data_IF_664386253283
#
_entry.id   IF_664386253283
#
_cell.length_a   1.000
_cell.length_b   1.000
_cell.length_c   1.000
_cell.angle_alpha   90.00
_cell.angle_beta   90.00
_cell.angle_gamma   90.00
#
_symmetry.space_group_name_H-M   'P 1'
#
loop_
_entity.id
_entity.type
_entity.pdbx_description
1 polymer ?
#
# COMPACT_ATOMS: atom_id res chain seq x y z
N UNK A 1 -16.80 1.98 -6.71
CA UNK A 1 -16.20 0.94 -6.03
C UNK A 1 -16.56 -0.30 -7.20
N UNK A 2 -15.60 -0.95 -7.87
CA UNK A 2 -15.78 -2.13 -8.72
C UNK A 2 -16.65 -3.84 -8.10
N UNK A 3 -17.35 -4.52 -8.18
CA UNK A 3 -17.07 -5.63 -7.82
C UNK A 3 -16.08 -6.22 -6.79
N UNK A 4 -14.76 -6.53 -7.49
CA UNK A 4 -13.45 -7.02 -6.87
C UNK A 4 -13.17 -5.60 -5.91
N UNK A 5 -13.41 -4.58 -5.85
CA UNK A 5 -13.16 -3.98 -4.46
C UNK A 5 -14.45 -3.81 -3.14
N UNK A 6 -15.60 -4.73 -3.45
CA UNK A 6 -16.77 -5.02 -2.56
C UNK A 6 -16.34 -6.30 -1.81
N UNK A 7 -16.10 -7.20 -2.63
CA UNK A 7 -15.03 -8.62 -2.23
C UNK A 7 -13.80 -8.37 -1.41
N UNK A 8 -12.87 -7.84 -1.82
CA UNK A 8 -11.74 -7.38 -0.92
C UNK A 8 -12.17 -6.71 0.52
N UNK A 9 -12.62 -5.82 0.37
CA UNK A 9 -12.89 -4.96 1.74
C UNK A 9 -13.98 -6.24 2.69
N UNK A 10 -14.86 -6.76 2.03
CA UNK A 10 -15.67 -7.73 2.56
C UNK A 10 -14.74 -9.19 3.49
N UNK A 11 -13.70 -9.52 2.75
CA UNK A 11 -12.86 -10.68 3.62
C UNK A 11 -12.01 -10.36 3.86
N UNK A 12 -11.19 -8.74 3.85
CA UNK A 12 -10.47 -8.12 4.98
C UNK A 12 -11.02 -7.53 6.08
N UNK A 13 -12.32 -7.29 5.64
CA UNK A 13 -13.13 -6.89 6.73
C UNK A 13 -13.30 -8.01 7.96
N UNK A 14 -13.89 -9.26 7.42
CA UNK A 14 -13.99 -10.42 8.28
C UNK A 14 -13.36 -10.76 9.40
N UNK A 15 -11.86 -10.86 8.31
CA UNK A 15 -10.54 -11.44 8.89
C UNK A 15 -10.42 -10.11 10.04
N UNK A 16 -10.70 -8.97 10.06
CA UNK A 16 -10.31 -7.89 11.38
C UNK A 16 -11.43 -8.19 12.17
N UNK A 17 -12.68 -8.72 11.17
CA UNK A 17 -13.93 -8.73 12.81
C UNK A 17 -13.19 -9.95 13.64
N UNK A 18 -13.18 -11.25 12.95
CA UNK A 18 -12.42 -12.52 13.43
C UNK A 18 -11.08 -11.77 14.35
N UNK A 19 -9.90 -11.42 14.06
CA UNK A 19 -8.89 -10.16 15.20
C UNK A 19 -9.62 -9.78 16.59
N UNK A 20 -10.17 -8.88 16.15
CA UNK A 20 -10.82 -8.59 17.04
C UNK A 20 -11.80 -9.39 18.38
N UNK A 21 -12.67 -10.69 17.48
CA UNK A 21 -13.01 -11.44 18.71
C UNK A 21 -12.38 -12.12 19.37
N UNK A 22 -11.26 -12.77 18.58
CA UNK A 22 -10.06 -13.10 19.35
C UNK A 22 -9.59 -12.92 20.38
N UNK A 23 -9.11 -11.38 20.43
CA UNK A 23 -8.35 -10.36 21.32
C UNK A 23 -9.69 -10.06 22.32
N UNK A 24 -10.72 -10.34 22.12
CA UNK A 24 -12.03 -10.40 23.49
C UNK A 24 -11.53 -11.36 24.19
N UNK A 25 -11.71 -12.47 23.61
CA UNK A 25 -11.59 -14.04 24.05
C UNK A 25 -10.48 -14.39 24.74
N UNK A 26 -9.12 -13.86 24.03
CA UNK A 26 -7.90 -13.89 24.89
C UNK A 26 -7.96 -12.90 26.33
N UNK A 27 -8.18 -11.86 26.28
CA UNK A 27 -8.51 -10.73 27.24
C UNK A 27 -9.25 -11.71 28.27
N UNK A 28 -10.32 -12.02 28.33
CA UNK A 28 -11.64 -12.96 28.81
C UNK A 28 -10.95 -14.04 29.28
N UNK A 29 -10.21 -14.51 28.86
CA UNK A 29 -9.51 -15.64 29.57
C UNK A 29 -8.43 -15.14 30.17
N UNK A 30 -7.70 -14.04 30.31
CA UNK A 30 -6.48 -13.63 31.50
C UNK A 30 -6.73 -13.22 32.09
N UNK A 31 -8.38 -12.39 32.34
CA UNK A 31 -9.11 -11.93 33.02
C UNK A 31 -9.65 -12.78 34.40
N UNK A 32 -9.67 -14.03 33.88
CA UNK A 32 -10.02 -15.29 33.90
C UNK A 32 -12.23 -15.02 34.86
N UNK A 33 -12.94 -14.27 33.62
CA UNK A 33 -14.02 -13.73 33.67
C UNK A 33 -15.13 -15.17 32.87
N UNK A 34 -15.09 -16.00 34.20
CA UNK A 34 -16.33 -17.26 33.88
C UNK A 34 -17.30 -16.72 33.36
N UNK A 35 -18.48 -15.91 33.97
CA UNK A 35 -19.57 -15.85 33.71
C UNK A 35 -20.03 -14.93 32.35
N UNK A 36 -19.07 -14.01 32.08
CA UNK A 36 -18.75 -13.58 30.49
C UNK A 36 -18.23 -14.39 29.66
N UNK A 37 -17.56 -15.29 29.89
CA UNK A 37 -16.92 -16.33 28.85
C UNK A 37 -18.07 -17.41 28.64
N UNK A 38 -18.94 -17.91 29.89
CA UNK A 38 -20.06 -18.43 29.21
C UNK A 38 -20.93 -17.56 28.81
N UNK A 39 -20.97 -16.68 28.66
CA UNK A 39 -22.44 -15.57 28.20
C UNK A 39 -21.75 -15.62 26.10
N UNK A 40 -20.51 -15.63 26.57
CA UNK A 40 -19.68 -15.51 25.09
C UNK A 40 -20.06 -16.84 24.17
N UNK A 41 -19.54 -17.91 24.63
CA UNK A 41 -19.79 -19.08 24.51
C UNK A 41 -21.14 -19.81 24.20
N UNK A 42 -22.51 -19.38 25.43
CA UNK A 42 -23.42 -19.46 24.85
C UNK A 42 -24.07 -18.78 23.49
N UNK A 43 -23.66 -17.47 23.45
CA UNK A 43 -24.08 -16.68 22.21
C UNK A 43 -23.04 -16.38 21.04
N UNK A 44 -22.10 -17.22 20.61
CA UNK A 44 -21.12 -17.49 20.08
C UNK A 44 -21.32 -17.34 18.77
N UNK A 45 -22.04 -17.73 18.32
CA UNK A 45 -22.37 -17.25 16.49
C UNK A 45 -22.88 -16.05 16.23
N UNK A 46 -23.98 -15.17 17.66
CA UNK A 46 -24.43 -13.71 17.31
C UNK A 46 -23.07 -12.56 17.36
N UNK A 47 -22.57 -13.19 18.51
CA UNK A 47 -21.41 -12.17 18.83
C UNK A 47 -20.43 -12.18 17.80
N UNK A 48 -19.71 -13.40 17.19
CA UNK A 48 -19.19 -13.48 16.41
C UNK A 48 -19.54 -12.74 15.02
N UNK A 49 -20.91 -12.86 14.66
CA UNK A 49 -21.23 -12.55 13.55
C UNK A 49 -21.24 -10.58 13.34
N UNK A 50 -21.59 -9.99 14.89
CA UNK A 50 -21.30 -8.78 15.18
C UNK A 50 -20.12 -8.19 15.05
N UNK A 51 -19.05 -8.91 15.50
CA UNK A 51 -17.72 -8.60 15.17
C UNK A 51 -17.36 -8.93 13.92
N UNK A 52 -18.21 -9.41 12.92
CA UNK A 52 -17.38 -9.54 11.56
C UNK A 52 -18.39 -8.45 10.68
N UNK A 53 -19.00 -8.45 11.40
CA UNK A 53 -20.26 -7.10 10.80
C UNK A 53 -19.30 -5.53 11.26
N UNK A 54 -19.10 -5.66 12.29
CA UNK A 54 -17.77 -4.51 12.53
C UNK A 54 -17.01 -4.37 11.98
N UNK A 55 -16.27 -5.28 11.88
CA UNK A 55 -14.96 -5.44 11.19
C UNK A 55 -14.95 -5.21 9.48
N UNK A 56 -15.93 -5.39 8.62
CA UNK A 56 -16.79 -4.73 7.52
C UNK A 56 -16.54 -3.85 7.65
N UNK A 57 -17.50 -3.10 8.52
CA UNK A 57 -18.07 -1.31 8.63
C UNK A 57 -16.05 -0.55 9.12
N UNK A 58 -15.65 -1.55 9.74
CA UNK A 58 -14.14 -0.61 9.67
C UNK A 58 -13.71 -0.57 8.49
N UNK A 59 -13.43 -1.60 7.86
CA UNK A 59 -12.78 -1.76 6.61
C UNK A 59 -13.25 -0.73 5.43
N UNK A 60 -14.50 -0.64 5.45
CA UNK A 60 -15.85 -0.10 4.34
C UNK A 60 -15.04 1.79 4.81
N UNK A 61 -15.52 1.61 6.40
CA UNK A 61 -15.08 3.49 6.64
C UNK A 61 -13.38 3.64 6.15
N UNK A 62 -12.39 2.90 6.01
CA UNK A 62 -10.83 3.19 5.79
C UNK A 62 -10.81 3.11 4.67
N UNK A 63 -11.63 2.46 4.00
CA UNK A 63 -11.42 2.06 2.12
C UNK A 63 -12.22 3.68 1.98
N UNK A 64 -13.62 4.14 2.25
CA UNK A 64 -14.16 5.36 1.86
C UNK A 64 -13.12 6.72 2.23
N UNK A 65 -12.58 6.66 3.76
CA UNK A 65 -11.68 7.70 3.48
C UNK A 65 -10.21 7.82 2.82
N UNK A 66 -9.72 6.89 2.29
CA UNK A 66 -8.40 6.40 1.41
C UNK A 66 -9.10 7.16 0.32
N UNK A 67 -10.40 7.38 -0.51
CA UNK A 67 -10.78 7.48 -1.90
C UNK A 67 -11.13 8.96 -1.63
N UNK A 68 -11.95 9.38 -0.29
CA UNK A 68 -12.39 10.95 -0.50
C UNK A 68 -11.13 11.79 0.16
N UNK A 69 -9.99 11.46 0.02
CA UNK A 69 -8.97 12.71 0.12
C UNK A 69 -9.11 14.08 -1.00
N UNK A 70 -9.91 13.67 -1.89
CA UNK A 70 -9.84 14.82 -2.87
C UNK A 70 -11.33 16.17 -2.80
N UNK A 71 -12.39 15.68 -1.68
CA UNK A 71 -13.51 16.78 -1.90
C UNK A 71 -14.43 16.96 -0.32
N UNK A 72 -13.82 16.20 0.61
CA UNK A 72 -14.24 16.43 2.25
C UNK A 72 -13.07 17.80 2.62
N UNK A 73 -13.77 19.30 2.41
CA UNK A 73 -13.41 20.41 2.93
C UNK A 73 -13.63 20.81 4.37
N UNK A 74 -14.28 19.80 4.84
CA UNK A 74 -15.13 19.84 6.46
C UNK A 74 -14.35 19.35 7.00
N UNK A 75 -13.29 18.02 7.08
CA UNK A 75 -12.23 17.98 7.54
C UNK A 75 -10.68 18.44 7.23
N UNK A 76 -10.70 19.59 6.68
CA UNK A 76 -9.11 19.84 6.49
C UNK A 76 -8.70 21.11 7.23
N UNK A 77 -7.88 20.78 7.77
CA UNK A 77 -7.19 21.87 9.03
C UNK A 77 -7.01 21.61 10.27
N UNK A 78 -7.57 22.88 11.33
CA UNK A 78 -7.65 23.06 12.32
C UNK A 78 -8.83 22.57 12.94
N UNK A 79 -9.80 22.35 11.89
CA UNK A 79 -11.35 22.17 12.59
C UNK A 79 -11.37 20.41 12.58
N UNK A 80 -10.11 19.42 12.40
CA UNK A 80 -9.77 18.34 12.69
C UNK A 80 -10.13 18.43 13.85
N UNK A 81 -9.30 18.83 14.70
CA UNK A 81 -9.17 19.49 15.90
C UNK A 81 -9.92 19.55 17.25
N UNK A 82 -11.03 20.91 16.26
CA UNK A 82 -12.42 20.71 17.11
C UNK A 82 -13.28 19.01 17.37
N UNK A 83 -13.15 18.37 15.56
CA UNK A 83 -13.70 17.51 15.88
C UNK A 83 -13.55 16.15 16.96
N UNK A 84 -12.15 15.78 17.15
CA UNK A 84 -11.14 15.25 17.97
C UNK A 84 -11.46 15.57 19.10
N UNK A 85 -11.86 16.62 20.04
CA UNK A 85 -12.05 17.04 21.31
C UNK A 85 -13.80 16.83 21.33
N UNK A 86 -14.86 17.03 20.52
CA UNK A 86 -16.43 16.90 20.74
C UNK A 86 -16.64 15.68 20.63
N UNK A 87 -15.83 14.54 19.83
CA UNK A 87 -15.79 13.07 19.66
C UNK A 87 -15.11 12.63 21.14
N UNK A 88 -13.84 13.23 21.98
CA UNK A 88 -13.54 12.61 22.88
C UNK A 88 -14.03 13.03 24.17
N UNK A 89 -14.85 13.97 24.31
CA UNK A 89 -16.00 14.63 25.11
C UNK A 89 -17.60 13.23 24.67
N UNK A 90 -17.83 13.57 24.03
CA UNK A 90 -18.84 12.30 23.16
C UNK A 90 -18.64 11.11 23.72
N UNK A 91 -17.19 10.31 23.73
CA UNK A 91 -16.47 9.02 23.95
C UNK A 91 -16.76 9.33 25.31
N UNK A 92 -16.09 10.25 26.30
CA UNK A 92 -15.86 10.21 27.91
C UNK A 92 -17.38 10.24 28.03
N UNK A 93 -18.42 10.66 28.04
CA UNK A 93 -19.94 10.67 28.23
C UNK A 93 -20.76 9.57 28.22
N UNK A 94 -20.21 8.98 26.76
CA UNK A 94 -20.81 7.99 26.28
C UNK A 94 -20.10 6.70 27.47
N UNK A 95 -19.07 6.55 27.46
CA UNK A 95 -18.01 5.54 28.35
C UNK A 95 -18.73 5.46 30.04
N UNK A 96 -19.38 6.62 30.42
CA UNK A 96 -20.05 6.61 31.44
C UNK A 96 -21.00 6.03 31.50
N UNK A 97 -21.59 5.42 30.98
CA UNK A 97 -23.23 4.54 30.82
C UNK A 97 -22.66 2.77 30.54
N UNK A 98 -21.47 2.37 30.03
CA UNK A 98 -21.03 1.57 29.51
C UNK A 98 -20.42 0.95 30.89
N UNK A 99 -21.15 -0.39 31.21
CA UNK A 99 -20.66 -1.21 32.02
C UNK A 99 -18.57 -1.46 31.77
N UNK A 100 -18.04 -1.47 33.25
CA UNK A 100 -16.72 -1.37 33.45
C UNK A 100 -15.75 -2.79 32.40
N UNK A 101 -16.36 -3.55 32.22
CA UNK A 101 -16.10 -4.90 31.71
C UNK A 101 -16.48 -4.66 29.97
N UNK A 102 -17.41 -3.89 29.37
CA UNK A 102 -17.02 -3.94 28.04
C UNK A 102 -16.68 -2.78 27.62
N UNK A 103 -15.90 -1.55 28.85
CA UNK A 103 -14.71 -0.82 28.15
C UNK A 103 -13.44 -1.49 28.32
N UNK A 104 -13.35 -1.93 29.00
CA UNK A 104 -11.64 -3.05 28.95
C UNK A 104 -11.70 -3.79 27.40
N UNK A 105 -13.03 -4.62 27.52
CA UNK A 105 -13.06 -4.75 25.82
C UNK A 105 -12.48 -4.07 24.67
N UNK A 106 -13.20 -3.07 24.52
CA UNK A 106 -13.42 -1.57 23.75
C UNK A 106 -11.54 -1.66 24.01
N UNK A 107 -11.10 -1.42 24.82
CA UNK A 107 -9.70 -1.00 25.10
C UNK A 107 -9.07 -2.01 24.63
N UNK A 108 -8.96 -3.39 24.77
CA UNK A 108 -8.00 -4.24 24.25
C UNK A 108 -8.40 -4.25 23.04
N UNK A 109 -9.75 -4.13 21.86
CA UNK A 109 -9.87 -3.91 20.68
C UNK A 109 -9.11 -2.96 19.93
N UNK A 110 -9.45 -1.80 20.68
CA UNK A 110 -8.36 -0.35 20.40
C UNK A 110 -7.17 -0.39 20.13
N UNK A 111 -6.58 -1.29 21.17
CA UNK A 111 -5.19 -1.74 21.48
C UNK A 111 -4.88 -2.93 20.02
N UNK A 112 -5.73 -3.56 20.18
CA UNK A 112 -5.17 -4.23 18.47
C UNK A 112 -5.58 -3.73 17.66
N UNK A 113 -6.52 -3.58 17.24
CA UNK A 113 -6.25 -2.30 15.57
C UNK A 113 -5.19 -1.27 15.79
N UNK A 114 -4.56 -0.90 16.88
CA UNK A 114 -3.03 0.06 16.81
C UNK A 114 -2.22 -0.92 16.08
N UNK A 115 -2.13 -2.28 16.93
CA UNK A 115 -1.32 -3.35 16.97
C UNK A 115 -1.09 -3.66 15.43
N UNK A 116 -2.26 -4.04 14.87
CA UNK A 116 -2.52 -4.47 13.23
C UNK A 116 -2.12 -3.32 12.73
N UNK A 117 -2.45 -1.63 12.85
CA UNK A 117 -1.82 -0.77 12.18
C UNK A 117 -0.32 -0.35 12.23
N UNK A 118 0.55 -1.43 12.83
CA UNK A 118 1.71 -0.88 13.22
C UNK A 118 2.34 -1.80 12.92
N UNK A 119 2.16 -3.17 12.70
CA UNK A 119 2.20 -4.35 11.85
C UNK A 119 2.23 -4.11 10.06
N UNK A 120 1.20 -3.52 10.11
CA UNK A 120 0.66 -3.36 8.19
C UNK A 120 1.97 -2.18 8.01
N UNK A 121 2.04 -1.27 8.87
CA UNK A 121 3.37 0.34 8.69
C UNK A 121 4.49 -0.18 8.81
N UNK A 122 4.99 -1.36 9.37
CA UNK A 122 5.96 -1.95 9.41
C UNK A 122 5.76 -3.03 8.02
N UNK A 123 5.00 -3.81 7.84
CA UNK A 123 5.85 -5.02 6.73
C UNK A 123 4.91 -3.69 4.90
N UNK A 124 4.95 -2.56 4.93
CA UNK A 124 4.91 -1.72 4.25
C UNK A 124 5.88 -0.92 4.17
N UNK A 125 6.66 -0.75 5.40
CA UNK A 125 8.29 0.08 5.32
C UNK A 125 8.93 -1.02 4.82
N UNK A 126 8.85 -1.87 5.40
CA UNK A 126 9.64 -3.25 5.00
C UNK A 126 9.24 -4.04 3.35
N UNK A 127 8.28 -3.70 3.00
CA UNK A 127 8.41 -3.93 1.46
C UNK A 127 8.90 -2.72 0.90
N UNK A 128 8.50 -1.71 1.42
CA UNK A 128 9.47 -0.03 0.39
C UNK A 128 10.50 -0.45 0.91
N UNK A 129 11.32 -0.31 1.73
CA UNK A 129 12.63 -0.76 1.98
C UNK A 129 13.14 -1.70 0.83
N UNK A 130 12.59 -3.26 0.63
CA UNK A 130 12.82 -4.16 0.20
C UNK A 130 13.18 -3.70 -1.70
N UNK A 131 12.01 -3.22 -1.89
CA UNK A 131 11.38 -2.34 -3.30
C UNK A 131 12.63 -1.19 -3.52
N UNK A 132 12.75 -0.32 -2.56
CA UNK A 132 14.05 0.81 -2.51
C UNK A 132 15.32 0.09 -2.08
N UNK A 133 15.68 -1.03 -1.83
CA UNK A 133 16.78 -2.01 -1.42
C UNK A 133 17.19 -2.75 -3.07
N UNK A 134 16.12 -3.31 -3.51
CA UNK A 134 16.34 -3.51 -5.22
C UNK A 134 16.61 -2.55 -5.40
N UNK A 135 16.32 -1.51 -5.55
CA UNK A 135 16.48 -0.44 -6.56
C UNK A 135 17.86 0.40 -5.30
N UNK A 136 18.02 0.14 -4.49
CA UNK A 136 19.32 0.54 -3.49
C UNK A 136 20.63 0.90 -3.85
N UNK A 137 21.21 -0.25 -4.45
CA UNK A 137 22.34 -0.92 -4.72
C UNK A 137 22.30 -0.89 -6.11
N UNK A 138 22.86 -0.06 -6.96
CA UNK A 138 23.06 0.49 -8.70
C UNK A 138 22.01 1.15 -9.65
N UNK A 139 22.06 1.81 -9.59
CA UNK A 139 21.47 2.57 -11.35
C UNK A 139 19.93 2.81 -10.80
N UNK A 140 19.61 3.95 -11.32
CA UNK A 140 18.06 4.35 -11.08
C UNK A 140 17.69 3.93 -12.78
N UNK A 141 17.43 2.48 -12.99
CA UNK A 141 17.48 1.97 -14.42
C UNK A 141 15.74 2.48 -14.76
N UNK A 142 15.74 3.72 -15.42
CA UNK A 142 14.21 4.11 -16.16
C UNK A 142 13.82 2.75 -16.85
N UNK A 143 12.58 2.31 -16.67
CA UNK A 143 11.95 1.40 -17.42
C UNK A 143 10.70 1.77 -18.30
N UNK A 144 10.58 1.93 -19.82
CA UNK A 144 9.36 2.18 -20.62
C UNK A 144 8.82 1.09 -20.78
N UNK A 145 7.78 0.69 -20.95
CA UNK A 145 7.19 0.04 -21.98
C UNK A 145 6.75 0.11 -23.43
N UNK A 146 7.42 -0.82 -24.10
CA UNK A 146 7.18 -0.69 -25.78
C UNK A 146 5.99 -1.62 -26.29
N UNK A 147 5.27 -0.70 -27.26
CA UNK A 147 4.21 -1.19 -27.57
C UNK A 147 4.10 -2.52 -28.42
N UNK A 148 5.48 -2.62 -28.79
CA UNK A 148 5.98 -3.59 -29.48
C UNK A 148 7.67 -4.02 -30.03
N UNK A 149 8.35 -5.20 -30.12
CA UNK A 149 9.15 -5.23 -30.04
C UNK A 149 10.08 -4.55 -31.10
N UNK A 150 11.37 -3.70 -31.07
CA UNK A 150 11.45 -2.98 -32.34
C UNK A 150 12.31 -4.20 -33.44
N UNK A 151 12.22 -3.69 -34.68
CA UNK A 151 12.17 -4.73 -35.42
C UNK A 151 13.98 -4.44 -36.21
N UNK A 152 14.51 -3.38 -35.94
CA UNK A 152 15.49 -2.73 -36.61
C UNK A 152 16.71 -1.57 -35.60
N UNK A 153 17.64 -1.34 -35.67
CA UNK A 153 18.20 -0.47 -34.44
C UNK A 153 17.49 1.11 -34.83
N UNK A 154 17.06 1.31 -36.10
CA UNK A 154 16.26 2.50 -36.52
C UNK A 154 15.48 3.11 -35.90
N UNK A 155 14.70 1.19 -35.47
CA UNK A 155 12.97 1.65 -34.79
C UNK A 155 13.36 1.60 -33.71
N UNK A 156 14.01 1.50 -32.80
CA UNK A 156 15.09 1.12 -31.48
C UNK A 156 15.07 2.78 -31.23
N UNK A 157 15.63 3.44 -32.06
CA UNK A 157 16.39 4.66 -32.12
C UNK A 157 14.89 5.65 -31.95
N UNK A 158 14.24 5.44 -32.60
CA UNK A 158 12.96 6.47 -32.47
C UNK A 158 12.38 6.22 -31.78
N UNK A 159 12.33 5.21 -31.14
CA UNK A 159 11.64 4.74 -29.78
C UNK A 159 12.43 5.56 -28.63
N UNK A 160 13.66 5.70 -28.42
CA UNK A 160 13.94 6.39 -27.42
C UNK A 160 13.94 8.08 -27.81
N UNK A 161 13.94 8.03 -29.33
CA UNK A 161 13.52 10.01 -29.67
C UNK A 161 12.02 10.10 -28.95
N UNK A 162 11.14 9.74 -29.26
CA UNK A 162 9.45 9.74 -29.10
C UNK A 162 9.41 9.65 -27.53
N UNK A 163 10.35 8.93 -26.47
CA UNK A 163 10.40 9.04 -25.42
C UNK A 163 10.71 10.56 -25.12
N UNK A 164 12.09 10.84 -24.77
CA UNK A 164 12.72 12.03 -24.74
C UNK A 164 12.00 13.32 -25.24
N UNK A 165 11.16 12.46 -26.52
CA UNK A 165 10.28 14.17 -27.03
C UNK A 165 8.88 14.36 -26.40
N UNK A 166 8.31 13.28 -25.84
CA UNK A 166 6.72 12.93 -25.00
C UNK A 166 7.60 13.50 -23.75
N UNK A 167 8.66 14.05 -23.17
CA UNK A 167 8.97 14.05 -21.69
C UNK A 167 9.23 15.49 -21.86
N UNK A 168 10.15 15.93 -22.78
CA UNK A 168 10.35 17.70 -23.44
C UNK A 168 11.89 17.57 -22.57
N UNK A 169 12.39 16.26 -22.85
CA UNK A 169 14.38 16.01 -22.33
C UNK A 169 15.00 16.86 -23.82
N UNK A 170 15.92 16.65 -23.10
CA UNK A 170 16.98 17.08 -24.15
C UNK A 170 17.71 16.07 -24.86
N UNK A 171 18.01 15.78 -25.79
CA UNK A 171 18.23 14.22 -26.32
C UNK A 171 19.77 14.59 -27.58
N UNK A 172 21.11 13.53 -26.94
CA UNK A 172 22.40 13.65 -27.95
C UNK A 172 22.07 12.23 -28.15
N UNK A 173 22.59 11.62 -29.13
CA UNK A 173 23.15 10.63 -29.49
C UNK A 173 25.01 10.39 -28.97
N UNK A 174 25.39 9.26 -28.68
CA UNK A 174 26.73 8.92 -28.39
C UNK A 174 27.04 7.74 -29.18
N UNK A 175 26.35 6.69 -28.77
CA UNK A 175 26.32 5.61 -29.56
C UNK A 175 25.31 4.87 -30.10
N UNK A 176 25.21 4.90 -31.78
CA UNK A 176 24.13 4.19 -32.23
C UNK A 176 24.46 2.07 -32.02
N UNK A 177 23.43 1.99 -32.02
CA UNK A 177 22.42 0.64 -32.17
C UNK A 177 21.87 0.06 -30.85
N UNK A 178 21.81 -1.29 -30.76
CA UNK A 178 21.56 -2.00 -29.43
C UNK A 178 22.27 -2.80 -28.88
N UNK A 179 22.68 -2.27 -27.75
CA UNK A 179 22.44 -1.12 -26.60
C UNK A 179 22.90 0.55 -27.40
N UNK A 180 22.18 1.64 -27.15
CA UNK A 180 22.28 2.30 -27.38
C UNK A 180 23.37 3.25 -26.31
N UNK A 181 24.11 4.44 -26.25
CA UNK A 181 24.57 5.41 -25.38
C UNK A 181 24.35 6.42 -25.72
N UNK A 182 23.21 7.54 -25.06
CA UNK A 182 22.07 8.33 -25.03
C UNK A 182 22.76 9.40 -23.92
N UNK A 183 22.92 10.72 -24.43
CA UNK A 183 22.43 11.80 -23.24
C UNK A 183 21.21 12.53 -23.45
N UNK A 184 20.72 12.60 -22.30
CA UNK A 184 19.56 12.59 -21.79
C UNK A 184 19.64 13.83 -20.58
N UNK A 185 19.21 15.31 -20.91
CA UNK A 185 19.22 16.22 -19.83
C UNK A 185 20.83 16.41 -18.95
N UNK A 186 21.71 16.14 -19.94
CA UNK A 186 22.93 16.36 -19.08
C UNK A 186 23.41 14.93 -18.66
N UNK A 187 22.96 13.92 -18.37
CA UNK A 187 23.21 12.77 -18.01
C UNK A 187 23.46 11.85 -19.24
N UNK A 188 24.19 10.77 -18.83
CA UNK A 188 24.57 9.77 -19.81
C UNK A 188 23.76 8.25 -19.40
N UNK A 189 23.36 7.47 -20.28
CA UNK A 189 23.03 6.41 -20.45
C UNK A 189 22.61 5.54 -21.22
N UNK A 190 23.01 4.03 -21.24
CA UNK A 190 23.09 3.24 -21.92
C UNK A 190 22.01 2.52 -21.99
N UNK A 191 21.10 2.52 -23.16
CA UNK A 191 19.63 2.17 -23.38
C UNK A 191 19.77 0.61 -24.16
N UNK A 192 19.53 -0.14 -23.55
CA UNK A 192 18.92 -1.73 -23.61
C UNK A 192 17.62 -2.12 -23.90
N UNK A 193 17.87 -2.69 -24.65
CA UNK A 193 16.08 -3.35 -24.70
C UNK A 193 15.76 -4.69 -24.10
N UNK A 194 14.70 -4.55 -23.04
CA UNK A 194 14.53 -5.92 -21.97
C UNK A 194 13.50 -6.45 -22.35
N UNK A 195 12.99 -7.06 -21.60
CA UNK A 195 11.79 -7.88 -22.23
C UNK A 195 11.28 -8.57 -20.58
N UNK A 196 9.94 -8.57 -19.88
CA UNK A 196 9.32 -9.08 -19.55
C UNK A 196 7.92 -9.90 -19.61
N UNK A 197 7.42 -10.63 -18.50
CA UNK A 197 6.05 -11.23 -18.80
C UNK A 197 4.64 -10.65 -18.03
N UNK A 198 3.66 -10.66 -18.59
CA UNK A 198 2.48 -10.07 -17.72
C UNK A 198 1.89 -10.54 -16.97
N UNK A 199 1.16 -10.71 -16.20
CA UNK A 199 0.05 -11.49 -15.06
C UNK A 199 -0.90 -12.70 -16.33
N UNK A 200 -0.53 -12.70 -17.59
CA UNK A 200 -1.41 -13.23 -18.46
C UNK A 200 -0.50 -13.78 -19.18
N UNK A 201 1.27 -13.60 -19.19
CA UNK A 201 2.21 -14.68 -19.84
C UNK A 201 2.33 -14.35 -21.33
N UNK A 202 1.96 -12.93 -21.51
CA UNK A 202 2.17 -12.03 -22.58
C UNK A 202 3.66 -11.19 -22.35
N UNK A 203 4.79 -11.37 -23.64
CA UNK A 203 5.76 -10.84 -23.52
C UNK A 203 5.68 -9.26 -23.31
N UNK A 204 6.03 -8.65 -22.50
CA UNK A 204 6.38 -6.94 -22.89
C UNK A 204 7.58 -6.55 -22.88
N UNK A 205 8.22 -6.00 -24.01
CA UNK A 205 9.30 -5.46 -24.24
C UNK A 205 9.21 -4.35 -23.80
N UNK A 206 10.98 -3.83 -23.12
CA UNK A 206 10.99 -2.34 -22.47
C UNK A 206 12.34 -1.84 -22.69
N UNK A 207 12.24 -0.10 -22.95
CA UNK A 207 13.38 0.37 -22.95
C UNK A 207 14.01 0.35 -21.78
N UNK A 208 15.33 0.21 -21.13
CA UNK A 208 15.96 -0.25 -20.20
C UNK A 208 16.96 1.00 -20.16
N UNK A 209 16.96 2.54 -19.26
CA UNK A 209 17.64 3.28 -19.78
C UNK A 209 19.10 3.30 -18.07
N UNK A 210 19.97 2.41 -18.38
CA UNK A 210 21.02 2.65 -17.43
C UNK A 210 22.14 3.80 -17.16
N UNK A 211 22.17 4.52 -16.29
CA UNK A 211 23.23 4.98 -15.81
C UNK A 211 24.18 4.58 -16.17
N UNK A 212 25.17 5.49 -16.93
CA UNK A 212 26.44 5.34 -16.85
C UNK A 212 27.36 5.41 -16.11
N UNK A 213 27.07 6.75 -14.83
CA UNK A 213 28.25 7.46 -13.94
C UNK A 213 27.91 5.55 -13.01
N UNK A 214 26.53 4.87 -13.06
CA UNK A 214 27.47 3.82 -12.18
C UNK A 214 27.84 2.61 -12.91
N UNK A 215 28.58 2.98 -13.76
CA UNK A 215 29.62 2.27 -14.66
C UNK A 215 30.47 2.56 -13.91
N UNK A 216 31.30 3.41 -14.22
CA UNK A 216 32.48 3.85 -13.79
C UNK A 216 33.20 3.17 -12.35
N UNK A 217 32.14 3.31 -11.16
CA UNK A 217 32.70 2.16 -10.03
C UNK A 217 33.01 1.20 -10.04
N UNK A 218 32.51 0.55 -10.80
CA UNK A 218 32.51 -1.15 -11.25
C UNK A 218 33.51 -1.38 -11.59
N UNK A 219 34.49 -0.38 -12.28
CA UNK A 219 35.95 -0.91 -12.64
C UNK A 219 37.22 -0.61 -11.81
N UNK A 220 37.13 0.04 -10.74
CA UNK A 220 37.85 0.32 -10.08
C UNK A 220 37.99 -0.50 -8.45
N UNK A 221 37.58 -1.32 -8.26
CA UNK A 221 37.31 -2.74 -7.21
C UNK A 221 37.63 -3.68 -7.68
#
# INVERSE_FOLDING_TARGET
MTREDKKEIAVKGLFLGLILFVSTLIYLLIDMDMPHLQIVGAFIIPIIVGYCLLGMFLRWMAYRSTIRKKEFHLFSGAAIVYWIWILSIFFMVAAHWIPQIIRYIVLVNVATLLLVWLLNFMYLKNIAKELNSSLKYYSRTLIEDLPRKPQTEDIFMQEIENYCTKNYLSFEIINYGIPAEVKIDNTLYTVKLGQYYSVLGSPIYTLEFHNIASKVENRAN
#
